data_IF_741684849376
#
_entry.id   IF_741684849376
#
_cell.length_a   1.000
_cell.length_b   1.000
_cell.length_c   1.000
_cell.angle_alpha   90.00
_cell.angle_beta   90.00
_cell.angle_gamma   90.00
#
_symmetry.space_group_name_H-M   'P 1'
#
loop_
_entity.id
_entity.type
_entity.pdbx_description
1 polymer ?
#
# COMPACT_ATOMS: atom_id res chain seq x y z
N UNK A 1 -21.44 2.85 18.94
CA UNK A 1 -21.79 1.46 18.20
C UNK A 1 -22.46 2.27 17.03
N UNK A 2 -22.95 1.47 15.81
CA UNK A 2 -23.73 1.83 14.57
C UNK A 2 -24.21 0.76 14.06
N UNK A 3 -25.50 1.09 13.45
CA UNK A 3 -26.13 -0.14 12.85
C UNK A 3 -26.77 0.30 11.47
N UNK A 4 -26.69 -0.38 10.80
CA UNK A 4 -26.84 -0.43 9.15
C UNK A 4 -28.67 -0.87 9.22
N UNK A 5 -29.06 0.49 8.77
CA UNK A 5 -30.51 -0.35 8.48
C UNK A 5 -30.87 0.12 6.40
N UNK A 6 -31.12 -1.01 5.86
CA UNK A 6 -31.32 -1.30 4.71
C UNK A 6 -30.20 -0.57 3.98
N UNK A 7 -29.22 -0.43 4.34
CA UNK A 7 -28.14 0.32 3.23
C UNK A 7 -28.16 2.08 2.52
N UNK A 8 -29.47 2.46 3.85
CA UNK A 8 -29.72 3.50 3.51
C UNK A 8 -29.49 4.88 4.43
N UNK A 9 -29.87 4.06 6.14
CA UNK A 9 -29.70 4.88 7.23
C UNK A 9 -28.83 4.05 7.92
N UNK A 10 -27.72 4.84 8.87
CA UNK A 10 -27.25 4.57 9.66
C UNK A 10 -27.33 5.16 11.07
N UNK A 11 -28.03 4.10 12.09
CA UNK A 11 -28.09 4.73 13.48
C UNK A 11 -27.09 4.44 14.22
N UNK A 12 -26.31 5.88 14.97
CA UNK A 12 -25.37 5.48 15.71
C UNK A 12 -26.11 5.62 17.73
N UNK A 13 -25.45 4.93 18.24
CA UNK A 13 -25.91 4.52 19.44
C UNK A 13 -24.61 4.98 20.39
N UNK A 14 -24.93 5.89 21.47
CA UNK A 14 -24.07 5.99 22.50
C UNK A 14 -23.99 4.95 23.09
N UNK A 15 -23.18 3.90 24.00
CA UNK A 15 -23.04 2.76 24.80
C UNK A 15 -22.83 3.46 26.36
N UNK A 16 -24.15 3.00 26.72
CA UNK A 16 -23.94 3.25 28.10
C UNK A 16 -24.51 2.34 29.01
N UNK A 17 -24.81 2.75 30.24
CA UNK A 17 -25.28 2.03 31.11
C UNK A 17 -27.16 1.37 31.06
N UNK A 18 -27.61 2.85 30.71
CA UNK A 18 -28.95 2.40 30.30
C UNK A 18 -28.98 2.32 28.54
N UNK A 19 -28.19 1.31 28.32
CA UNK A 19 -28.40 1.09 26.30
C UNK A 19 -29.87 0.67 26.49
N UNK A 20 -30.13 1.35 25.06
CA UNK A 20 -31.55 1.23 24.49
C UNK A 20 -31.04 0.97 22.91
N UNK A 21 -31.30 -0.15 22.85
CA UNK A 21 -31.11 -0.44 21.10
C UNK A 21 -31.98 0.14 20.08
N UNK A 22 -33.22 0.36 20.73
CA UNK A 22 -34.62 1.28 19.67
C UNK A 22 -34.17 2.60 19.49
N UNK A 23 -33.56 3.36 20.45
CA UNK A 23 -33.22 5.02 20.58
C UNK A 23 -31.95 5.09 19.92
N UNK A 24 -32.01 5.51 18.85
CA UNK A 24 -30.49 6.01 18.49
C UNK A 24 -30.21 7.36 18.94
N UNK A 25 -29.05 7.75 19.44
CA UNK A 25 -28.47 9.26 19.49
C UNK A 25 -28.80 10.16 18.67
N UNK A 26 -28.05 9.20 17.49
CA UNK A 26 -27.99 10.11 16.08
C UNK A 26 -28.66 8.98 14.74
N UNK A 27 -28.72 9.64 13.69
CA UNK A 27 -29.26 8.87 12.53
C UNK A 27 -29.12 9.90 11.43
N UNK A 28 -27.85 9.12 10.28
CA UNK A 28 -27.83 9.46 9.13
C UNK A 28 -28.24 9.09 8.36
N UNK A 29 -28.92 9.71 6.83
CA UNK A 29 -29.88 9.29 6.01
C UNK A 29 -29.20 9.82 4.68
N UNK A 30 -28.98 8.69 4.03
CA UNK A 30 -28.37 9.70 2.45
C UNK A 30 -29.31 10.14 1.71
N UNK A 31 -29.48 11.55 1.44
CA UNK A 31 -29.84 12.35 0.58
C UNK A 31 -30.17 11.75 -0.86
N UNK A 32 -30.07 11.29 -1.60
CA UNK A 32 -30.42 10.64 -2.77
C UNK A 32 -31.27 9.05 -2.06
N UNK A 33 -32.28 9.22 -2.42
CA UNK A 33 -33.54 8.26 -1.63
C UNK A 33 -33.31 7.00 -2.86
N UNK A 34 -32.85 7.26 -4.04
CA UNK A 34 -32.49 6.20 -4.98
C UNK A 34 -31.14 5.29 -4.79
N UNK A 35 -30.05 5.92 -3.72
CA UNK A 35 -28.47 5.57 -3.55
C UNK A 35 -29.00 4.57 -2.29
N UNK A 36 -28.02 3.45 -2.15
CA UNK A 36 -27.56 2.68 -1.72
C UNK A 36 -25.98 2.51 -1.30
N UNK A 37 -25.72 2.62 0.24
CA UNK A 37 -24.15 2.28 0.42
C UNK A 37 -23.96 1.11 0.64
N UNK A 38 -22.51 0.52 0.47
CA UNK A 38 -22.35 -0.74 0.38
C UNK A 38 -21.99 -1.60 1.20
N UNK A 39 -20.89 -0.48 2.10
CA UNK A 39 -20.16 -0.66 3.32
C UNK A 39 -20.01 1.31 4.10
N UNK A 40 -20.08 0.63 5.29
CA UNK A 40 -19.07 2.09 6.36
C UNK A 40 -18.34 1.71 7.41
N UNK A 41 -17.58 2.53 8.18
CA UNK A 41 -16.99 2.43 9.24
C UNK A 41 -16.89 3.58 9.33
N UNK A 42 -16.99 3.49 11.31
CA UNK A 42 -16.55 4.62 11.99
C UNK A 42 -15.13 4.89 12.72
N UNK A 43 -14.41 6.38 12.51
CA UNK A 43 -13.24 6.07 12.77
C UNK A 43 -12.95 6.01 14.22
N UNK A 44 -11.86 5.59 14.71
CA UNK A 44 -11.76 5.67 15.98
C UNK A 44 -11.25 7.33 16.87
N UNK A 45 -11.07 7.24 18.18
CA UNK A 45 -10.77 8.47 18.74
C UNK A 45 -11.92 9.04 19.28
N UNK A 46 -11.67 10.06 19.66
CA UNK A 46 -12.34 10.54 20.53
C UNK A 46 -13.10 11.39 19.75
N UNK A 47 -13.11 12.12 18.25
CA UNK A 47 -14.26 13.06 17.39
C UNK A 47 -14.50 11.90 16.34
N UNK A 48 -15.32 10.88 16.78
CA UNK A 48 -15.83 9.98 15.79
C UNK A 48 -16.42 10.38 14.55
N UNK A 49 -15.36 10.16 13.14
CA UNK A 49 -16.07 10.27 11.85
C UNK A 49 -16.69 9.34 11.51
N UNK A 50 -17.66 9.60 10.16
CA UNK A 50 -18.15 8.29 9.62
C UNK A 50 -17.79 8.34 8.24
N UNK A 51 -16.90 7.06 7.56
CA UNK A 51 -17.21 6.75 6.14
C UNK A 51 -17.92 6.01 5.49
N UNK A 52 -18.48 6.38 4.56
CA UNK A 52 -19.70 5.49 3.74
C UNK A 52 -19.30 5.76 2.39
N UNK A 53 -18.99 4.19 1.61
CA UNK A 53 -18.71 4.25 0.73
C UNK A 53 -20.01 3.78 0.00
N UNK A 54 -20.59 4.53 -1.33
CA UNK A 54 -21.84 4.21 -2.00
C UNK A 54 -21.31 3.98 -4.04
N UNK A 55 -21.55 2.75 -4.35
CA UNK A 55 -20.88 1.72 -5.36
C UNK A 55 -21.81 2.77 -6.78
N UNK A 56 -20.96 2.77 -7.42
CA UNK A 56 -21.63 3.01 -8.92
C UNK A 56 -22.87 2.40 -9.17
N UNK A 57 -24.21 3.52 -9.43
CA UNK A 57 -25.75 2.75 -9.78
C UNK A 57 -26.29 3.56 -10.60
N UNK A 58 -26.73 3.16 -11.64
CA UNK A 58 -27.59 4.06 -12.51
C UNK A 58 -26.84 5.77 -13.02
N UNK A 59 -25.54 5.31 -13.70
CA UNK A 59 -24.75 6.16 -14.32
C UNK A 59 -24.37 6.90 -13.31
N UNK A 60 -24.55 7.18 -11.77
CA UNK A 60 -23.74 8.08 -11.10
C UNK A 60 -21.95 7.09 -10.31
N UNK A 61 -21.39 8.02 -10.34
CA UNK A 61 -20.18 7.43 -10.45
C UNK A 61 -20.20 7.07 -8.77
N UNK A 62 -19.36 5.78 -8.03
CA UNK A 62 -18.83 5.57 -7.18
C UNK A 62 -18.62 6.56 -6.15
N UNK A 63 -18.31 6.49 -4.80
CA UNK A 63 -17.92 7.58 -4.04
C UNK A 63 -17.67 7.35 -2.48
N UNK A 64 -16.67 7.98 -2.13
CA UNK A 64 -16.29 7.99 -0.60
C UNK A 64 -16.83 8.60 -0.05
N UNK A 65 -17.61 8.86 1.32
CA UNK A 65 -18.13 10.04 2.00
C UNK A 65 -17.60 10.07 3.60
N UNK A 66 -17.25 11.18 4.27
CA UNK A 66 -16.49 11.20 4.97
C UNK A 66 -17.44 12.39 5.74
N UNK A 67 -18.32 12.23 7.23
CA UNK A 67 -19.21 13.05 7.73
C UNK A 67 -18.33 12.89 9.17
N UNK A 68 -18.29 14.24 10.08
CA UNK A 68 -18.16 14.23 11.33
C UNK A 68 -19.70 13.71 11.42
N UNK A 69 -19.40 12.80 13.31
CA UNK A 69 -20.62 12.66 14.16
C UNK A 69 -20.72 13.73 14.86
N UNK A 70 -21.92 14.38 15.36
CA UNK A 70 -23.60 14.52 14.53
C UNK A 70 -23.68 15.07 13.24
N UNK A 71 -22.69 15.30 12.79
CA UNK A 71 -23.15 17.05 11.70
C UNK A 71 -22.80 16.33 10.48
N UNK A 72 -24.71 15.61 10.02
CA UNK A 72 -24.38 14.97 8.42
C UNK A 72 -24.90 16.12 7.23
N UNK A 73 -24.78 17.28 7.55
CA UNK A 73 -25.67 18.31 6.37
C UNK A 73 -24.23 18.10 5.34
N UNK A 74 -23.16 18.20 5.55
CA UNK A 74 -22.25 17.87 4.73
C UNK A 74 -20.94 17.30 4.66
N UNK A 75 -20.68 16.44 3.96
CA UNK A 75 -19.11 15.86 3.88
C UNK A 75 -17.76 16.27 4.21
N UNK A 76 -17.14 15.52 5.15
CA UNK A 76 -16.51 16.75 5.01
C UNK A 76 -14.60 16.67 4.94
N UNK A 77 -14.78 15.54 3.93
CA UNK A 77 -14.58 14.94 2.52
C UNK A 77 -14.95 13.79 1.83
N UNK A 78 -15.34 13.98 0.23
CA UNK A 78 -15.91 13.26 -0.20
C UNK A 78 -14.82 13.15 -1.75
N UNK A 79 -14.93 11.95 -1.97
CA UNK A 79 -14.09 11.52 -3.33
C UNK A 79 -15.02 10.77 -4.06
N UNK A 80 -15.41 10.75 -5.52
CA UNK A 80 -15.87 10.38 -6.24
C UNK A 80 -14.66 8.96 -7.15
N UNK A 81 -15.11 8.06 -7.85
CA UNK A 81 -14.60 7.34 -8.73
C UNK A 81 -14.98 6.63 -9.83
N UNK A 82 -14.62 6.71 -10.81
CA UNK A 82 -14.48 5.88 -11.34
C UNK A 82 -14.65 4.57 -12.16
N UNK A 83 -15.62 3.68 -11.99
CA UNK A 83 -15.29 2.03 -11.92
C UNK A 83 -14.78 1.65 -10.75
N UNK A 84 -16.02 1.96 -9.39
CA UNK A 84 -15.63 1.06 -8.55
C UNK A 84 -16.74 0.48 -8.32
N UNK A 85 -16.48 -0.75 -8.04
CA UNK A 85 -17.64 -1.60 -7.08
C UNK A 85 -17.58 -1.57 -6.07
N UNK A 86 -16.09 -2.24 -5.23
CA UNK A 86 -16.05 -2.37 -3.89
C UNK A 86 -15.29 -1.70 -3.41
N UNK A 87 -15.04 -1.32 -2.00
CA UNK A 87 -14.10 -0.33 -1.65
C UNK A 87 -13.91 -0.91 -0.01
N UNK A 88 -12.65 -1.22 0.09
CA UNK A 88 -12.17 -1.76 1.51
C UNK A 88 -11.57 -0.18 2.24
N UNK A 89 -12.85 -0.25 3.56
CA UNK A 89 -12.01 1.27 4.36
C UNK A 89 -11.29 0.93 5.24
N UNK A 90 -10.17 1.62 5.81
CA UNK A 90 -9.62 1.38 6.93
C UNK A 90 -8.57 2.82 7.49
N UNK A 91 -9.42 2.60 8.56
CA UNK A 91 -9.32 3.89 9.44
C UNK A 91 -7.65 4.13 10.35
N UNK A 92 -6.92 5.14 9.99
CA UNK A 92 -5.80 5.09 11.38
C UNK A 92 -6.25 5.12 12.48
N UNK A 93 -5.18 4.79 13.62
CA UNK A 93 -5.85 4.52 14.98
C UNK A 93 -6.17 6.25 15.99
N UNK A 94 -5.86 6.88 15.04
CA UNK A 94 -6.07 7.98 15.49
C UNK A 94 -8.08 8.69 14.83
N UNK A 95 -8.01 8.02 13.96
CA UNK A 95 -8.89 8.24 13.23
C UNK A 95 -8.82 9.58 12.51
N UNK A 96 -8.25 9.94 12.71
CA UNK A 96 -7.82 11.30 11.31
C UNK A 96 -7.71 10.77 9.45
N UNK A 97 -7.26 9.93 9.53
CA UNK A 97 -6.66 9.33 7.99
C UNK A 97 -7.53 7.95 7.54
N UNK A 98 -8.31 7.69 6.51
CA UNK A 98 -8.78 6.79 5.90
C UNK A 98 -8.23 6.18 4.54
N UNK A 99 -7.35 4.80 4.71
CA UNK A 99 -7.26 4.47 3.17
C UNK A 99 -8.62 3.84 2.82
N UNK A 100 -9.34 4.59 1.54
CA UNK A 100 -9.72 3.82 0.98
C UNK A 100 -9.46 3.08 -0.61
N UNK A 101 -9.49 1.70 -0.58
CA UNK A 101 -8.85 0.74 -1.31
C UNK A 101 -10.00 0.07 -2.26
N UNK A 102 -10.10 1.15 -3.64
CA UNK A 102 -11.83 1.23 -4.51
C UNK A 102 -10.92 -0.38 -5.65
N UNK A 103 -11.78 -1.56 -5.76
CA UNK A 103 -11.30 -1.80 -6.75
C UNK A 103 -12.59 -2.52 -7.64
N UNK A 104 -12.48 -2.60 -9.08
CA UNK A 104 -13.53 -3.26 -9.96
C UNK A 104 -13.28 -4.45 -10.60
N UNK A 105 -14.40 -5.04 -10.59
CA UNK A 105 -13.69 -6.90 -11.06
C UNK A 105 -13.84 -7.57 -12.02
N UNK A 106 -14.10 -6.24 -13.35
CA UNK A 106 -14.36 -6.74 -14.69
C UNK A 106 -13.96 -4.93 -15.58
N UNK A 107 -12.69 -5.41 -15.79
CA UNK A 107 -12.07 -4.56 -16.63
C UNK A 107 -12.75 -4.36 -18.00
N UNK A 108 -13.11 -3.22 -18.48
CA UNK A 108 -14.59 -3.00 -19.72
C UNK A 108 -13.26 -2.88 -20.87
N UNK A 109 -11.86 -2.84 -20.95
CA UNK A 109 -10.88 -3.00 -21.62
C UNK A 109 -10.43 -4.16 -21.93
N UNK A 110 -10.56 -5.21 -21.07
CA UNK A 110 -10.23 -6.69 -21.12
C UNK A 110 -8.93 -6.76 -21.44
N UNK A 111 -8.11 -5.71 -20.71
CA UNK A 111 -7.05 -5.93 -20.53
C UNK A 111 -6.14 -6.51 -19.40
N UNK A 112 -6.85 -6.86 -18.25
CA UNK A 112 -6.36 -7.27 -16.87
C UNK A 112 -7.86 -8.50 -16.51
N UNK A 113 -7.55 -9.81 -16.54
CA UNK A 113 -8.09 -10.48 -15.44
C UNK A 113 -8.71 -10.37 -13.73
N UNK A 114 -7.80 -9.32 -13.38
CA UNK A 114 -7.61 -9.08 -11.82
C UNK A 114 -8.72 -7.95 -11.72
N UNK A 115 -9.02 -7.18 -12.57
CA UNK A 115 -10.00 -5.91 -12.85
C UNK A 115 -8.82 -4.71 -12.23
N UNK A 116 -9.56 -3.51 -11.90
CA UNK A 116 -8.57 -2.46 -11.23
C UNK A 116 -8.54 -2.22 -10.31
N UNK A 117 -7.32 -2.34 -9.63
CA UNK A 117 -7.62 -1.50 -7.53
C UNK A 117 -6.40 -0.21 -7.70
N UNK A 118 -7.67 0.96 -7.10
CA UNK A 118 -6.76 2.28 -7.08
C UNK A 118 -7.07 2.34 -5.32
N UNK A 119 -6.07 3.05 -4.35
CA UNK A 119 -5.41 3.02 -3.60
C UNK A 119 -5.74 5.09 -3.30
N UNK A 120 -6.63 5.64 -2.76
CA UNK A 120 -6.88 6.40 -2.04
C UNK A 120 -6.58 7.08 -0.65
N UNK A 121 -6.20 8.09 -0.20
CA UNK A 121 -5.78 8.44 1.45
C UNK A 121 -6.81 9.77 1.58
N UNK A 122 -7.86 9.63 2.10
CA UNK A 122 -8.42 10.85 2.84
C UNK A 122 -8.50 10.82 4.40
N UNK A 123 -8.45 12.85 3.75
CA UNK A 123 -8.52 12.61 5.82
C UNK A 123 -9.82 13.56 6.42
N UNK A 124 -9.27 14.05 7.34
CA UNK A 124 -11.06 14.88 7.68
C UNK A 124 -10.89 16.06 7.88
N UNK A 125 -9.42 16.79 7.65
CA UNK A 125 -9.64 17.73 6.88
C UNK A 125 -9.82 18.30 5.84
N UNK A 126 -10.38 17.46 4.81
CA UNK A 126 -10.94 17.15 3.76
C UNK A 126 -10.34 16.93 2.74
N UNK A 127 -8.66 16.77 2.89
CA UNK A 127 -7.68 16.85 1.90
C UNK A 127 -7.98 15.43 1.35
N UNK A 128 -6.98 14.94 0.11
CA UNK A 128 -7.23 13.62 -0.01
C UNK A 128 -6.13 13.67 -1.58
N UNK A 129 -6.48 12.28 -1.76
CA UNK A 129 -4.28 12.03 -2.48
C UNK A 129 -4.80 10.44 -3.47
N UNK A 130 -4.84 10.49 -3.96
CA UNK A 130 -4.53 9.24 -4.66
C UNK A 130 -3.27 8.20 -4.83
N UNK A 131 -2.48 7.38 -4.01
CA UNK A 131 -1.31 6.45 -4.20
C UNK A 131 -0.74 6.33 -5.02
N UNK A 132 0.50 6.85 -5.31
CA UNK A 132 1.34 6.21 -6.74
C UNK A 132 1.87 5.53 -6.56
N UNK A 133 1.09 3.73 -6.98
CA UNK A 133 2.38 2.29 -6.77
C UNK A 133 2.93 2.73 -8.09
N UNK A 134 4.29 2.44 -7.43
CA UNK A 134 5.75 2.24 -8.84
C UNK A 134 5.67 0.89 -9.62
N UNK A 135 4.46 0.00 -9.26
CA UNK A 135 4.27 -1.21 -10.14
C UNK A 135 3.14 -1.35 -10.28
N UNK A 136 2.71 -2.03 -11.49
CA UNK A 136 1.57 -1.76 -12.11
C UNK A 136 1.28 -4.11 -11.36
N UNK A 137 -0.27 -3.82 -11.01
CA UNK A 137 -0.68 -5.41 -10.37
C UNK A 137 -1.50 -4.84 -9.61
N UNK A 138 -2.10 -5.90 -8.48
CA UNK A 138 -3.20 -6.12 -7.72
C UNK A 138 -2.60 -5.22 -6.41
N UNK A 139 -3.13 -4.39 -5.57
CA UNK A 139 -3.05 -4.61 -4.48
C UNK A 139 -3.39 -5.60 -3.39
N UNK A 140 -2.14 -6.49 -2.73
CA UNK A 140 -2.55 -7.97 -1.97
C UNK A 140 -2.82 -6.99 -0.29
N UNK A 141 -2.50 -6.31 -0.14
CA UNK A 141 -2.61 -5.90 1.39
C UNK A 141 -2.44 -4.15 1.51
N UNK A 142 -3.06 -3.38 2.41
CA UNK A 142 -2.62 -2.37 2.73
C UNK A 142 -2.85 -2.19 4.44
N UNK A 143 -2.47 -1.37 5.37
CA UNK A 143 -1.77 -1.50 6.42
C UNK A 143 -1.44 -0.15 7.08
N UNK A 144 -2.24 0.31 7.98
CA UNK A 144 -1.68 1.45 9.25
C UNK A 144 -0.16 0.78 10.18
N UNK A 145 0.54 2.29 10.47
CA UNK A 145 0.67 1.90 11.42
C UNK A 145 0.40 2.32 12.58
N UNK A 146 0.62 1.44 13.77
CA UNK A 146 0.01 1.97 15.06
C UNK A 146 0.31 3.24 15.29
N UNK A 147 1.33 4.11 14.92
CA UNK A 147 1.41 5.43 15.15
C UNK A 147 0.41 6.17 14.51
N UNK A 148 -0.42 5.78 13.54
CA UNK A 148 -1.35 6.45 12.91
C UNK A 148 -0.58 7.42 11.61
N UNK A 149 0.87 7.58 11.94
CA UNK A 149 1.77 8.52 11.17
C UNK A 149 2.11 7.84 9.67
N UNK A 150 2.05 6.42 9.31
CA UNK A 150 3.00 5.88 8.29
C UNK A 150 1.70 4.50 7.61
N UNK A 151 1.67 4.13 6.71
CA UNK A 151 0.97 3.21 6.33
C UNK A 151 1.96 2.29 5.54
N UNK A 152 1.20 1.19 4.80
CA UNK A 152 2.29 -0.07 4.09
C UNK A 152 1.35 -0.44 3.11
N UNK A 153 2.11 -0.81 1.69
CA UNK A 153 1.15 -1.49 0.89
C UNK A 153 1.84 -2.62 0.24
N UNK A 154 1.18 -3.60 0.25
CA UNK A 154 2.02 -4.19 -0.70
C UNK A 154 1.28 -4.64 -2.00
N UNK A 155 2.04 -4.32 -3.23
CA UNK A 155 1.40 -4.45 -4.54
C UNK A 155 1.88 -4.74 -5.56
N UNK A 156 1.82 -5.16 -7.04
CA UNK A 156 2.34 -5.38 -8.25
C UNK A 156 1.99 -6.97 -8.13
N UNK A 157 2.49 -7.44 -9.17
CA UNK A 157 2.27 -8.92 -9.83
C UNK A 157 3.73 -9.70 -8.67
N UNK A 158 2.99 -10.73 -8.37
CA UNK A 158 4.19 -11.28 -7.89
C UNK A 158 5.62 -11.78 -8.60
N UNK A 159 6.31 -11.50 -7.97
CA UNK A 159 6.87 -11.39 -6.95
C UNK A 159 6.70 -9.43 -6.60
N UNK A 160 5.42 -9.43 -5.46
CA UNK A 160 5.16 -8.33 -5.05
C UNK A 160 6.34 -7.30 -4.63
N UNK A 161 5.83 -5.93 -4.62
CA UNK A 161 6.65 -4.78 -3.88
C UNK A 161 5.81 -4.29 -2.48
N UNK A 162 6.71 -4.55 -1.26
CA UNK A 162 6.17 -3.83 -0.38
C UNK A 162 6.90 -2.39 -0.19
N UNK A 163 6.00 -0.78 -0.20
CA UNK A 163 6.62 0.18 -0.34
C UNK A 163 5.70 0.90 1.01
N UNK A 164 6.55 1.85 2.27
CA UNK A 164 6.17 2.03 3.18
C UNK A 164 5.45 4.24 3.09
N UNK A 165 4.69 4.60 3.29
CA UNK A 165 4.35 5.69 2.85
C UNK A 165 3.76 6.60 4.32
N UNK A 166 4.28 8.11 3.93
CA UNK A 166 3.73 8.82 5.46
C UNK A 166 2.60 8.81 5.27
N UNK A 167 2.03 10.23 5.94
CA UNK A 167 0.52 10.01 6.43
C UNK A 167 -0.53 11.59 5.10
N UNK A 168 1.11 11.40 4.36
CA UNK A 168 0.59 12.39 3.47
C UNK A 168 0.69 11.53 2.56
N UNK A 169 0.98 10.36 2.19
CA UNK A 169 0.65 9.52 1.12
C UNK A 169 2.16 9.42 0.26
N UNK A 170 3.51 10.40 0.34
CA UNK A 170 4.62 10.04 0.15
C UNK A 170 5.00 9.01 0.49
N UNK A 171 5.97 8.32 -0.66
CA UNK A 171 7.15 6.68 -0.36
C UNK A 171 7.91 7.19 0.52
N UNK A 172 8.09 6.22 1.68
CA UNK A 172 9.30 6.18 2.63
C UNK A 172 10.43 5.86 2.60
N UNK A 173 10.25 3.75 1.78
CA UNK A 173 10.72 3.19 1.73
C UNK A 173 10.41 1.99 1.07
N UNK A 174 10.86 1.52 0.16
CA UNK A 174 10.62 -0.12 -0.36
C UNK A 174 11.63 -1.39 -0.24
N UNK A 175 10.67 -2.16 0.26
CA UNK A 175 11.65 -3.61 0.50
C UNK A 175 11.83 -4.51 -0.89
N UNK A 176 12.81 -4.87 -0.96
CA UNK A 176 12.99 -5.64 -1.94
C UNK A 176 11.67 -6.60 -2.34
N UNK A 177 11.23 -7.09 -3.71
CA UNK A 177 10.64 -7.85 -3.86
C UNK A 177 10.54 -9.02 -3.50
N UNK A 178 9.37 -9.53 -3.48
CA UNK A 178 9.28 -10.61 -2.69
C UNK A 178 8.27 -11.58 -3.14
N UNK A 179 7.53 -12.97 -3.01
CA UNK A 179 6.32 -13.21 -2.87
C UNK A 179 5.51 -13.25 -1.17
N UNK A 180 4.96 -11.59 -1.33
CA UNK A 180 4.46 -11.90 -0.32
C UNK A 180 3.10 -10.66 -0.47
N UNK A 181 2.07 -11.09 0.83
CA UNK A 181 0.92 -10.65 0.44
C UNK A 181 0.11 -9.69 1.88
N UNK A 182 1.29 -10.29 2.88
CA UNK A 182 0.55 -9.86 4.14
C UNK A 182 1.70 -8.81 4.74
N UNK A 183 0.92 -7.71 5.47
CA UNK A 183 1.62 -6.82 6.30
C UNK A 183 1.38 -6.86 7.65
N UNK A 184 2.20 -6.62 8.57
CA UNK A 184 1.83 -6.96 10.28
C UNK A 184 2.98 -6.14 10.97
N UNK A 185 2.47 -4.34 11.54
CA UNK A 185 3.17 -4.08 12.31
C UNK A 185 3.54 -5.00 13.80
N UNK A 186 4.17 -4.57 14.56
CA UNK A 186 4.36 -5.26 15.77
C UNK A 186 3.33 -3.87 16.57
N UNK A 187 2.86 -4.14 17.95
CA UNK A 187 1.96 -3.19 18.37
C UNK A 187 2.18 -1.53 18.80
N UNK A 188 4.01 -1.60 18.99
CA UNK A 188 4.66 -0.90 19.48
C UNK A 188 5.34 0.33 18.06
N UNK A 189 4.61 -0.69 16.95
CA UNK A 189 5.73 -0.32 15.24
C UNK A 189 7.08 -0.16 14.97
N UNK A 190 7.71 -0.40 16.02
CA UNK A 190 9.08 -0.87 15.66
C UNK A 190 9.46 -1.81 14.57
N UNK A 191 8.95 -3.13 15.13
CA UNK A 191 9.17 -4.05 13.53
C UNK A 191 7.76 -4.38 12.95
N UNK A 192 8.55 -4.41 11.77
CA UNK A 192 7.01 -4.76 11.13
C UNK A 192 7.51 -6.34 10.13
N UNK A 193 6.32 -7.21 10.76
CA UNK A 193 6.13 -8.58 9.53
C UNK A 193 5.96 -8.27 8.05
N UNK A 194 6.41 -8.55 7.49
CA UNK A 194 5.85 -9.57 5.78
C UNK A 194 6.17 -10.65 5.61
N UNK A 195 4.86 -11.31 5.12
CA UNK A 195 4.87 -12.51 4.87
C UNK A 195 3.68 -13.24 3.80
N UNK A 196 4.66 -14.46 3.13
CA UNK A 196 3.70 -14.28 2.18
C UNK A 196 2.45 -16.00 2.53
N UNK A 197 1.58 -15.58 2.80
CA UNK A 197 0.31 -16.68 3.30
C UNK A 197 -0.47 -17.19 2.14
N UNK A 198 -1.48 -18.06 2.66
CA UNK A 198 -2.78 -18.90 1.57
C UNK A 198 -1.67 -19.61 0.72
N UNK A 199 -1.63 -19.42 -0.40
CA UNK A 199 -1.55 -19.70 -1.80
C UNK A 199 0.40 -19.79 -2.17
N UNK A 200 1.23 -19.20 -0.95
CA UNK A 200 2.52 -18.94 -0.99
C UNK A 200 2.98 -19.80 -0.12
N UNK A 201 4.20 -20.11 -0.06
CA UNK A 201 5.45 -21.14 0.87
C UNK A 201 5.09 -20.53 2.41
N UNK A 202 4.12 -19.68 2.90
CA UNK A 202 4.27 -19.00 4.13
C UNK A 202 5.85 -18.50 4.79
N UNK A 203 6.71 -18.13 4.10
CA UNK A 203 7.73 -17.18 4.63
C UNK A 203 7.51 -15.73 5.01
N UNK A 204 8.38 -15.60 6.36
CA UNK A 204 7.97 -14.41 6.80
C UNK A 204 9.10 -14.01 7.06
N UNK A 205 9.18 -12.42 6.63
CA UNK A 205 10.71 -11.75 6.60
C UNK A 205 10.30 -10.43 8.46
N UNK A 206 10.76 -10.66 9.01
CA UNK A 206 10.93 -9.25 10.19
C UNK A 206 11.49 -8.41 9.78
N UNK A 207 11.41 -6.71 9.74
CA UNK A 207 12.13 -6.04 9.71
C UNK A 207 12.07 -5.32 10.94
N UNK A 208 13.07 -4.56 11.35
CA UNK A 208 13.36 -3.19 12.08
C UNK A 208 13.05 -2.12 11.41
N UNK A 209 11.99 -1.13 11.85
CA UNK A 209 11.94 0.04 11.07
C UNK A 209 12.99 1.18 11.34
N UNK A 210 13.20 1.07 13.24
CA UNK A 210 13.74 2.41 13.42
C UNK A 210 15.69 1.80 12.75
N UNK A 211 15.83 0.91 12.61
CA UNK A 211 17.20 0.34 12.08
C UNK A 211 17.30 0.20 10.42
N UNK A 212 16.08 1.29 9.59
CA UNK A 212 16.17 1.88 8.61
C UNK A 212 15.56 0.31 7.69
N UNK A 213 15.19 -0.44 7.98
CA UNK A 213 14.19 -1.56 7.44
C UNK A 213 15.47 -2.26 7.61
N UNK A 214 16.09 -2.60 8.37
CA UNK A 214 17.23 -3.56 8.50
C UNK A 214 16.50 -5.20 8.62
N UNK A 215 16.14 -6.22 8.01
CA UNK A 215 15.98 -7.54 8.57
C UNK A 215 16.63 -8.43 9.31
N UNK A 216 15.56 -8.34 10.50
CA UNK A 216 16.03 -9.17 11.36
C UNK A 216 16.50 -10.72 11.26
N UNK A 217 15.24 -11.21 10.57
CA UNK A 217 14.60 -12.89 10.65
C UNK A 217 14.08 -12.87 9.11
N UNK A 218 14.87 -14.10 9.26
CA UNK A 218 13.59 -14.53 8.35
C UNK A 218 12.96 -16.07 8.46
N UNK A 219 11.94 -16.56 8.55
CA UNK A 219 11.46 -17.78 8.98
C UNK A 219 10.17 -18.74 8.06
N UNK A 220 9.79 -19.38 8.40
CA UNK A 220 9.38 -20.42 7.38
C UNK A 220 7.91 -20.70 8.13
N UNK A 221 6.35 -20.14 7.80
CA UNK A 221 5.39 -20.34 8.75
C UNK A 221 4.37 -20.86 7.61
N UNK A 222 5.01 -22.44 6.53
CA UNK A 222 3.62 -22.81 6.16
C UNK A 222 2.29 -22.81 6.81
N UNK A 223 1.27 -23.00 5.40
CA UNK A 223 -0.04 -23.32 5.76
C UNK A 223 -0.33 -22.39 7.00
N UNK A 224 -0.16 -21.30 7.33
CA UNK A 224 -0.49 -20.20 8.74
C UNK A 224 -2.11 -19.40 7.80
N UNK A 225 -3.18 -19.49 8.16
CA UNK A 225 -4.29 -19.05 8.62
C UNK A 225 -4.68 -17.68 9.61
N UNK A 226 -3.78 -17.84 10.55
CA UNK A 226 -3.77 -16.56 11.09
C UNK A 226 -1.91 -16.29 11.82
N UNK A 227 -2.32 -14.74 11.72
CA UNK A 227 -0.50 -14.51 12.51
C UNK A 227 -1.03 -13.32 12.70
N UNK A 228 -0.61 -13.25 14.30
CA UNK A 228 -0.85 -11.69 15.17
C UNK A 228 0.43 -11.45 16.02
N UNK A 229 0.94 -10.73 16.09
CA UNK A 229 1.94 -9.90 17.45
C UNK A 229 1.20 -10.30 18.38
N UNK A 230 2.17 -10.87 19.12
CA UNK A 230 1.98 -10.87 20.64
C UNK A 230 1.73 -9.18 21.29
N UNK A 231 0.88 -8.93 22.33
CA UNK A 231 0.84 -7.20 22.61
C UNK A 231 2.16 -6.70 23.26
N UNK A 232 2.78 -7.61 23.51
CA UNK A 232 4.28 -6.97 23.97
C UNK A 232 5.38 -6.38 22.71
N UNK A 233 4.59 -7.36 21.67
CA UNK A 233 6.06 -7.39 20.13
C UNK A 233 6.95 -7.80 20.23
N UNK A 234 6.90 -8.91 21.10
CA UNK A 234 8.57 -9.63 21.33
C UNK A 234 8.07 -11.09 20.68
N UNK A 235 6.63 -11.31 20.52
CA UNK A 235 6.43 -12.65 20.19
C UNK A 235 5.92 -12.70 18.93
N UNK A 236 5.52 -13.61 17.77
CA UNK A 236 4.71 -13.54 16.80
C UNK A 236 3.95 -15.14 16.56
N UNK A 237 2.89 -15.27 16.91
CA UNK A 237 1.84 -16.36 16.95
C UNK A 237 1.05 -16.68 15.48
N UNK A 238 1.69 -17.67 14.79
CA UNK A 238 0.95 -18.30 13.46
C UNK A 238 0.13 -19.21 13.80
N UNK A 239 -0.78 -19.98 13.23
CA UNK A 239 -1.77 -21.02 12.99
C UNK A 239 -2.69 -21.16 12.07
N UNK A 240 -3.25 -22.90 11.90
CA UNK A 240 -3.64 -23.37 10.93
C UNK A 240 -5.28 -23.77 11.21
N UNK A 241 -6.01 -23.01 10.93
CA UNK A 241 -7.12 -23.12 11.09
C UNK A 241 -8.50 -23.72 10.72
N UNK A 242 -9.37 -24.61 11.08
CA UNK A 242 -10.16 -25.46 10.16
C UNK A 242 -11.65 -24.44 10.76
N UNK A 243 -12.07 -24.50 9.55
CA UNK A 243 -12.49 -25.01 7.98
C UNK A 243 -11.39 -24.81 7.00
N UNK A 244 -10.29 -23.97 7.12
CA UNK A 244 -9.76 -23.25 6.16
C UNK A 244 -8.72 -24.56 5.36
N UNK A 245 -8.32 -24.95 6.02
CA UNK A 245 -7.17 -25.66 6.12
C UNK A 245 -7.77 -27.36 7.05
N UNK A 246 -7.62 -28.35 6.73
CA UNK A 246 -8.18 -29.53 7.54
C UNK A 246 -6.79 -30.67 7.85
N UNK A 247 -6.16 -30.12 7.88
CA UNK A 247 -4.28 -30.76 7.74
C UNK A 247 -3.66 -29.76 8.55
N UNK A 248 -2.71 -30.31 8.84
CA UNK A 248 -1.46 -29.34 9.96
C UNK A 248 -2.04 -28.11 11.15
N UNK A 249 -3.21 -28.62 11.52
CA UNK A 249 -4.06 -27.72 12.23
C UNK A 249 -3.31 -27.75 13.72
N UNK A 250 -2.84 -26.37 14.13
CA UNK A 250 -1.63 -26.10 15.06
C UNK A 250 -1.53 -24.85 15.41
N UNK A 251 -0.51 -24.83 16.16
CA UNK A 251 -0.24 -22.96 16.65
C UNK A 251 1.65 -23.10 16.42
N UNK A 252 2.35 -22.17 16.23
CA UNK A 252 3.48 -21.80 16.54
C UNK A 252 3.74 -20.46 17.38
N UNK A 253 4.33 -20.13 17.92
CA UNK A 253 4.93 -19.07 18.72
C UNK A 253 6.20 -18.71 18.18
N UNK A 254 6.33 -17.62 17.95
CA UNK A 254 7.94 -17.18 17.01
C UNK A 254 8.62 -16.06 18.25
N UNK A 255 9.62 -16.34 18.63
CA UNK A 255 10.57 -14.62 19.14
C UNK A 255 10.30 -14.01 17.62
N UNK A 256 10.70 -12.56 17.92
CA UNK A 256 10.97 -12.10 16.88
C UNK A 256 12.30 -12.02 15.98
N UNK A 257 13.10 -12.65 16.91
CA UNK A 257 14.41 -12.81 16.00
C UNK A 257 14.23 -14.17 14.81
N UNK A 258 12.95 -14.73 15.16
CA UNK A 258 12.38 -15.85 14.31
C UNK A 258 13.18 -17.02 14.44
N UNK A 259 13.63 -17.48 16.17
CA UNK A 259 13.41 -18.66 16.50
C UNK A 259 12.38 -19.08 17.41
N UNK A 260 11.71 -20.30 16.83
CA UNK A 260 10.80 -20.84 17.42
C UNK A 260 10.37 -21.46 18.87
N UNK A 261 9.47 -20.52 19.56
CA UNK A 261 9.74 -20.78 21.15
C UNK A 261 8.59 -22.16 21.58
N UNK A 262 7.86 -22.04 20.77
CA UNK A 262 6.63 -23.26 20.90
C UNK A 262 5.48 -24.04 20.01
N UNK A 263 5.83 -24.78 19.93
CA UNK A 263 4.68 -25.32 19.11
C UNK A 263 3.32 -26.68 19.65
N UNK A 264 2.07 -26.07 18.92
CA UNK A 264 1.23 -27.21 19.18
C UNK A 264 0.51 -27.40 18.47
N UNK A 265 0.02 -28.91 17.95
CA UNK A 265 -0.68 -29.65 16.60
C UNK A 265 -2.39 -29.77 18.16
N UNK A 266 -2.89 -29.75 17.28
CA UNK A 266 -4.62 -30.33 17.64
C UNK A 266 -4.97 -30.64 15.74
N UNK A 267 -6.23 -31.73 16.33
CA UNK A 267 -6.43 -32.21 15.52
C UNK A 267 -7.61 -31.60 14.99
N UNK A 268 -8.53 -30.41 15.45
CA UNK A 268 -8.93 -29.08 14.66
C UNK A 268 -9.10 -28.09 15.68
N UNK A 269 -8.25 -27.00 15.32
CA UNK A 269 -8.31 -25.67 15.53
C UNK A 269 -9.14 -24.94 14.85
N UNK A 270 -10.10 -23.73 15.42
CA UNK A 270 -11.44 -23.56 15.40
C UNK A 270 -10.66 -21.59 14.96
N UNK A 271 -10.32 -21.40 16.16
CA UNK A 271 -9.95 -19.97 16.62
C UNK A 271 -9.02 -19.88 17.21
N UNK A 272 -7.59 -19.02 17.35
CA UNK A 272 -6.87 -18.38 18.39
C UNK A 272 -6.52 -17.16 18.13
N UNK A 273 -6.00 -16.70 19.61
CA UNK A 273 -5.82 -15.29 19.42
C UNK A 273 -4.47 -14.92 20.79
N UNK A 274 -4.07 -14.04 20.93
CA UNK A 274 -3.63 -13.69 22.12
C UNK A 274 -4.84 -12.80 22.99
N UNK A 275 -4.69 -12.88 24.32
CA UNK A 275 -5.47 -12.52 24.69
C UNK A 275 -5.13 -11.10 24.89
N UNK A 276 -6.51 -9.92 24.79
CA UNK A 276 -6.14 -8.94 24.51
C UNK A 276 -5.89 -8.14 26.15
N UNK A 277 -4.70 -6.85 25.92
CA UNK A 277 -4.13 -6.58 26.87
C UNK A 277 -3.53 -4.48 26.41
N UNK A 278 -3.50 -4.01 27.75
CA UNK A 278 -3.40 -2.58 27.02
C UNK A 278 -1.99 -2.53 27.02
N UNK A 279 -2.18 -1.78 25.65
CA UNK A 279 -0.37 -0.91 25.20
C UNK A 279 0.43 -0.47 26.49
N UNK A 280 -0.29 -0.35 27.38
CA UNK A 280 0.48 0.89 28.10
C UNK A 280 1.33 0.11 29.16
N UNK A 281 0.22 -1.13 29.49
CA UNK A 281 1.20 -2.33 30.18
C UNK A 281 2.70 -2.88 29.67
N UNK A 282 3.19 -2.85 28.33
CA UNK A 282 4.29 -3.14 27.60
C UNK A 282 4.52 -2.15 27.25
N UNK A 283 5.96 -1.28 27.81
CA UNK A 283 6.59 -0.04 27.24
C UNK A 283 7.16 -0.45 25.54
N UNK A 284 7.50 0.42 25.25
CA UNK A 284 7.84 0.09 22.84
C UNK A 284 9.23 -0.68 23.17
N UNK A 285 9.65 -1.18 22.90
CA UNK A 285 11.25 -2.06 22.84
C UNK A 285 11.80 -1.20 22.47
N UNK A 286 13.43 -0.87 23.16
CA UNK A 286 14.19 -0.63 22.88
C UNK A 286 15.73 -1.01 22.32
N UNK A 287 15.37 -2.50 22.25
CA UNK A 287 16.06 -3.66 21.60
C UNK A 287 15.16 -4.67 21.67
N UNK A 288 15.39 -5.97 20.62
CA UNK A 288 14.70 -6.91 20.89
C UNK A 288 16.08 -7.67 21.81
N UNK A 289 15.00 -8.23 22.92
CA UNK A 289 15.93 -9.30 24.25
C UNK A 289 16.41 -10.04 23.20
N UNK A 290 17.26 -11.46 24.03
CA UNK A 290 17.43 -12.14 23.56
C UNK A 290 15.97 -13.40 24.07
N UNK A 291 15.89 -14.36 22.72
CA UNK A 291 15.11 -15.38 22.41
C UNK A 291 15.00 -16.24 24.12
N UNK A 292 13.53 -16.36 24.62
CA UNK A 292 13.96 -17.36 25.81
C UNK A 292 14.37 -19.08 25.15
N UNK A 293 14.60 -19.51 25.91
CA UNK A 293 15.11 -20.86 25.74
C UNK A 293 13.63 -21.90 24.58
N UNK A 294 13.26 -22.44 24.00
CA UNK A 294 12.75 -23.14 23.10
C UNK A 294 11.82 -24.09 24.03
N UNK A 295 10.86 -24.20 24.29
CA UNK A 295 9.84 -25.35 24.98
C UNK A 295 10.07 -26.88 24.12
N UNK A 296 9.91 -27.88 24.94
CA UNK A 296 10.45 -29.28 24.72
C UNK A 296 9.28 -29.40 23.28
N UNK A 297 8.16 -29.04 23.40
CA UNK A 297 7.48 -29.44 22.48
C UNK A 297 8.03 -28.53 20.74
N UNK A 298 8.47 -27.37 20.80
CA UNK A 298 9.21 -26.31 19.94
C UNK A 298 10.79 -27.80 19.58
N UNK A 299 11.18 -27.78 20.80
CA UNK A 299 12.68 -29.19 20.33
C UNK A 299 12.46 -30.05 19.31
N UNK A 300 10.82 -30.26 19.75
CA UNK A 300 10.49 -31.66 18.87
C UNK A 300 10.39 -31.64 18.23
N UNK A 301 9.51 -30.43 17.55
CA UNK A 301 9.01 -30.56 15.59
C UNK A 301 9.92 -30.33 15.04
N UNK A 302 11.33 -28.97 15.61
CA UNK A 302 12.39 -28.93 14.96
C UNK A 302 13.24 -30.28 14.63
N UNK A 303 13.38 -30.95 15.26
CA UNK A 303 14.06 -32.33 15.44
C UNK A 303 13.44 -33.39 14.40
N UNK A 304 12.24 -32.81 14.52
CA UNK A 304 10.92 -33.98 13.51
C UNK A 304 11.39 -33.52 12.29
N UNK A 305 11.30 -32.26 11.82
CA UNK A 305 11.91 -31.56 11.01
C UNK A 305 12.72 -31.58 10.13
N UNK A 306 13.64 -31.81 10.83
CA UNK A 306 15.30 -31.70 10.80
C UNK A 306 15.34 -33.76 10.29
N UNK A 307 14.98 -34.61 10.58
CA UNK A 307 14.35 -36.06 10.63
C UNK A 307 14.30 -36.09 8.88
N UNK A 308 13.13 -35.36 8.60
CA UNK A 308 12.32 -35.36 7.78
C UNK A 308 12.59 -35.19 6.37
N UNK A 309 14.16 -33.84 6.78
CA UNK A 309 14.65 -33.60 5.36
C UNK A 309 15.36 -34.15 5.50
N UNK A 310 16.58 -35.03 6.59
CA UNK A 310 17.36 -35.71 6.13
C UNK A 310 17.45 -37.15 5.43
N UNK A 311 16.27 -37.43 5.85
CA UNK A 311 15.10 -38.92 5.03
C UNK A 311 15.54 -38.70 3.63
N UNK A 312 15.10 -37.29 3.20
CA UNK A 312 15.03 -37.21 1.67
C UNK A 312 16.13 -37.73 0.95
N UNK A 313 17.03 -38.58 1.21
CA UNK A 313 17.71 -39.07 -0.35
C UNK A 313 16.79 -38.55 -1.49
N UNK A 314 17.73 -38.04 -2.48
CA UNK A 314 17.00 -37.47 -3.41
C UNK A 314 16.64 -38.76 -4.28
N UNK A 315 15.63 -39.47 -4.53
CA UNK A 315 14.95 -40.52 -5.29
C UNK A 315 15.10 -39.42 -6.59
N UNK A 316 15.48 -39.87 -7.89
CA UNK A 316 15.45 -38.70 -9.05
C UNK A 316 14.17 -38.77 -9.67
N UNK A 317 13.14 -38.20 -9.29
CA UNK A 317 11.69 -37.19 -9.91
C UNK A 317 11.98 -37.60 -11.35
N UNK A 318 11.40 -39.33 -11.57
CA UNK A 318 11.08 -39.57 -12.66
C UNK A 318 10.07 -38.16 -13.57
N UNK A 319 10.54 -37.89 -14.55
CA UNK A 319 9.71 -36.73 -15.17
C UNK A 319 7.89 -37.46 -15.77
N UNK A 320 7.34 -36.96 -14.98
CA UNK A 320 5.40 -36.88 -15.63
C UNK A 320 5.70 -37.14 -17.45
N UNK A 321 5.28 -38.32 -17.87
CA UNK A 321 5.38 -38.52 -19.30
C UNK A 321 3.79 -38.60 -19.67
N UNK A 322 3.44 -37.18 -20.47
CA UNK A 322 2.29 -37.36 -20.56
C UNK A 322 2.11 -38.07 -21.59
N UNK A 323 0.36 -38.52 -22.14
CA UNK A 323 -0.19 -39.86 -22.73
C UNK A 323 0.62 -39.83 -24.41
N UNK A 324 0.63 -38.95 -25.02
CA UNK A 324 0.62 -38.41 -26.51
C UNK A 324 1.91 -38.84 -26.79
N UNK A 325 3.30 -38.65 -25.92
CA UNK A 325 4.49 -38.56 -25.74
C UNK A 325 5.27 -40.12 -25.52
N UNK A 326 4.20 -41.12 -25.38
CA UNK A 326 5.39 -42.81 -25.22
C UNK A 326 5.73 -43.48 -26.55
N UNK A 327 5.22 -42.63 -27.69
CA UNK A 327 6.17 -43.21 -28.88
C UNK A 327 6.66 -42.61 -29.81
N UNK A 328 7.56 -41.81 -29.03
CA UNK A 328 8.66 -40.35 -30.30
C UNK A 328 10.06 -40.84 -29.25
N UNK A 329 11.01 -41.68 -29.24
CA UNK A 329 12.43 -41.78 -28.66
C UNK A 329 13.19 -40.66 -28.73
N UNK A 330 12.57 -39.37 -28.45
CA UNK A 330 13.61 -38.25 -28.54
C UNK A 330 13.49 -37.55 -26.76
N UNK A 331 14.32 -37.40 -25.94
CA UNK A 331 14.21 -37.48 -24.44
C UNK A 331 13.96 -35.69 -24.38
N UNK A 332 12.95 -35.28 -23.92
CA UNK A 332 12.76 -33.93 -23.65
C UNK A 332 13.29 -33.74 -22.13
N UNK A 333 14.20 -32.92 -21.81
CA UNK A 333 14.45 -32.16 -20.25
C UNK A 333 13.21 -31.10 -20.11
N UNK A 334 12.72 -31.57 -18.67
CA UNK A 334 12.24 -30.98 -18.07
C UNK A 334 12.57 -29.98 -17.81
N UNK A 335 11.53 -28.87 -18.09
CA UNK A 335 11.96 -27.65 -17.56
C UNK A 335 10.07 -27.09 -16.59
N UNK A 336 10.15 -26.57 -15.35
CA UNK A 336 8.84 -26.23 -14.63
C UNK A 336 8.68 -25.13 -15.50
N UNK A 337 7.45 -24.59 -15.48
CA UNK A 337 6.09 -23.70 -15.97
C UNK A 337 6.84 -22.77 -15.78
N UNK A 338 7.22 -22.37 -14.52
CA UNK A 338 7.74 -21.31 -13.88
C UNK A 338 9.35 -20.89 -14.82
N UNK A 339 10.15 -21.84 -14.95
CA UNK A 339 11.07 -21.57 -16.00
C UNK A 339 10.77 -21.38 -17.15
N UNK A 340 9.94 -21.54 -17.37
CA UNK A 340 9.90 -21.33 -18.85
C UNK A 340 8.74 -19.40 -19.37
N UNK A 341 8.18 -18.90 -18.01
CA UNK A 341 7.52 -18.20 -17.68
C UNK A 341 9.15 -16.90 -17.92
N UNK A 342 9.94 -17.27 -17.03
CA UNK A 342 11.22 -16.43 -17.10
C UNK A 342 12.13 -16.08 -18.55
N UNK A 343 12.06 -17.60 -19.23
CA UNK A 343 12.98 -17.23 -20.33
C UNK A 343 12.11 -16.51 -21.58
N UNK A 344 10.48 -16.36 -21.56
CA UNK A 344 9.33 -15.87 -22.71
C UNK A 344 10.11 -13.87 -22.21
N UNK A 345 10.25 -13.82 -20.98
CA UNK A 345 10.43 -12.62 -20.52
C UNK A 345 11.82 -11.49 -21.06
N UNK A 346 12.93 -12.24 -21.16
CA UNK A 346 14.62 -11.30 -21.39
C UNK A 346 14.96 -11.92 -22.90
N UNK A 347 14.01 -12.33 -23.88
CA UNK A 347 14.60 -12.64 -25.05
C UNK A 347 14.06 -11.66 -26.29
N UNK A 348 13.79 -10.15 -26.36
CA UNK A 348 13.57 -9.50 -27.46
C UNK A 348 14.35 -8.33 -27.68
N UNK A 349 15.94 -8.42 -28.36
CA UNK A 349 16.52 -8.45 -28.97
C UNK A 349 17.60 -8.99 -29.74
N UNK A 350 17.22 -9.00 -31.50
CA UNK A 350 18.55 -9.53 -32.23
C UNK A 350 17.21 -10.15 -33.34
N UNK A 351 17.19 -10.11 -34.48
CA UNK A 351 16.99 -10.45 -35.70
C UNK A 351 16.82 -11.89 -36.16
N UNK A 352 15.30 -12.23 -37.33
CA UNK A 352 15.55 -12.29 -38.55
C UNK A 352 16.20 -14.28 -37.90
N UNK A 353 15.06 -15.16 -38.33
CA UNK A 353 14.82 -16.25 -38.56
C UNK A 353 13.43 -16.32 -38.45
N UNK A 354 12.75 -16.77 -40.55
CA UNK A 354 11.60 -16.94 -40.79
C UNK A 354 11.99 -18.95 -40.45
N UNK A 355 10.75 -19.36 -39.52
CA UNK A 355 10.07 -20.79 -39.24
C UNK A 355 8.92 -21.33 -40.64
N UNK A 356 9.18 -21.83 -41.59
CA UNK A 356 8.26 -22.33 -42.48
C UNK A 356 7.33 -23.65 -41.76
N UNK A 357 5.90 -23.50 -42.33
CA UNK A 357 4.83 -24.66 -41.74
C UNK A 357 4.94 -25.64 -43.12
N UNK A 358 4.73 -26.38 -43.08
CA UNK A 358 4.82 -27.37 -44.22
C UNK A 358 3.37 -27.24 -44.83
N UNK A 359 2.58 -26.91 -45.84
CA UNK A 359 1.60 -27.63 -46.70
C UNK A 359 0.99 -26.55 -47.35
N UNK A 360 1.17 -26.09 -48.32
CA UNK A 360 0.45 -25.36 -49.67
C UNK A 360 0.88 -25.31 -50.97
N UNK A 361 0.49 -25.55 -51.76
CA UNK A 361 0.60 -25.38 -53.25
C UNK A 361 0.86 -24.21 -53.72
N UNK A 362 1.59 -24.32 -54.87
CA UNK A 362 2.28 -22.83 -55.01
C UNK A 362 1.63 -22.17 -56.45
N UNK A 363 0.85 -21.13 -56.18
CA UNK A 363 0.52 -19.94 -57.78
C UNK A 363 -1.02 -19.52 -57.41
N UNK A 364 -1.56 -18.58 -56.60
CA UNK A 364 -2.68 -17.59 -56.52
C UNK A 364 -1.95 -16.67 -55.61
N UNK A 365 -2.05 -15.20 -56.02
CA UNK A 365 -1.79 -14.38 -55.36
C UNK A 365 -2.49 -13.96 -54.22
N UNK A 366 -2.17 -13.02 -53.47
CA UNK A 366 -2.91 -13.22 -52.22
C UNK A 366 -3.69 -11.72 -52.53
N UNK A 367 -5.54 -11.98 -52.40
CA UNK A 367 -5.48 -10.52 -52.27
C UNK A 367 -5.73 -9.12 -51.37
N UNK A 368 -5.73 -7.82 -51.88
CA UNK A 368 -5.62 -7.10 -50.89
C UNK A 368 -6.80 -6.65 -50.13
N UNK A 369 -6.86 -6.85 -48.90
CA UNK A 369 -8.02 -6.33 -47.67
C UNK A 369 -7.60 -4.99 -47.58
N UNK A 370 -9.19 -4.09 -48.04
CA UNK A 370 -9.35 -2.89 -48.07
C UNK A 370 -9.40 -1.83 -46.91
N UNK A 371 -8.14 -1.26 -46.68
CA UNK A 371 -8.55 -0.01 -45.51
C UNK A 371 -9.99 0.54 -45.34
N UNK A 372 -10.95 0.46 -45.04
CA UNK A 372 -11.60 1.53 -43.96
C UNK A 372 -11.48 3.17 -44.49
N UNK A 373 -12.65 3.48 -45.33
CA UNK A 373 -12.56 5.21 -45.72
C UNK A 373 -12.67 6.04 -44.03
N UNK A 374 -12.50 5.80 -43.12
CA UNK A 374 -12.46 6.57 -42.14
C UNK A 374 -11.18 7.05 -41.26
N UNK A 375 -10.13 5.87 -41.54
CA UNK A 375 -8.91 6.07 -41.19
C UNK A 375 -7.96 6.65 -42.21
N UNK A 376 -8.33 6.98 -43.56
CA UNK A 376 -7.92 8.19 -44.29
C UNK A 376 -8.13 9.54 -44.09
N UNK A 377 -9.26 10.19 -43.43
CA UNK A 377 -9.86 11.16 -42.77
C UNK A 377 -9.43 12.07 -42.10
N UNK A 378 -8.86 11.34 -40.75
CA UNK A 378 -8.20 11.86 -40.02
C UNK A 378 -6.49 11.89 -39.63
N UNK A 379 -6.14 11.12 -40.66
CA UNK A 379 -4.74 11.60 -41.04
C UNK A 379 -4.65 12.57 -41.55
N UNK A 380 -5.51 13.07 -42.47
CA UNK A 380 -5.18 14.41 -43.36
C UNK A 380 -5.63 15.30 -42.99
N UNK A 381 -6.25 15.46 -41.77
CA UNK A 381 -6.73 16.93 -40.94
C UNK A 381 -5.70 17.38 -39.89
N UNK A 382 -4.74 15.85 -39.31
CA UNK A 382 -3.34 15.94 -38.69
C UNK A 382 -2.00 16.57 -39.32
N UNK A 383 -1.90 16.47 -40.61
CA UNK A 383 -0.92 16.56 -40.69
C UNK A 383 -1.38 18.22 -41.72
N UNK A 384 -2.42 18.89 -42.10
CA UNK A 384 -2.43 20.11 -42.34
C UNK A 384 -2.68 21.41 -40.89
N UNK A 385 -2.45 20.68 -39.87
CA UNK A 385 -2.00 21.58 -39.10
C UNK A 385 -0.71 22.11 -38.26
N UNK A 386 0.49 21.20 -39.12
CA UNK A 386 1.69 21.18 -38.55
C UNK A 386 2.53 22.15 -39.31
N UNK A 387 1.74 22.73 -40.59
CA UNK A 387 2.58 23.95 -41.64
C UNK A 387 1.65 25.12 -41.51
N UNK A 388 2.33 25.86 -40.79
CA UNK A 388 2.17 27.27 -40.59
C UNK A 388 2.43 27.66 -39.19
N UNK A 389 3.35 28.34 -39.39
CA UNK A 389 3.80 29.88 -38.57
C UNK A 389 4.24 29.98 -37.16
N UNK A 390 5.41 29.68 -37.17
CA UNK A 390 6.07 30.70 -36.10
C UNK A 390 6.29 32.12 -36.12
N UNK A 391 6.08 32.87 -35.54
CA UNK A 391 6.50 34.17 -34.58
C UNK A 391 6.33 34.10 -33.18
N UNK A 392 7.77 34.59 -32.62
CA UNK A 392 7.77 35.53 -30.95
C UNK A 392 8.04 36.66 -31.41
N UNK A 393 7.38 37.40 -30.03
CA UNK A 393 7.90 38.35 -29.92
C UNK A 393 7.96 38.39 -28.12
N UNK A 394 9.31 39.20 -27.34
CA UNK A 394 9.61 38.76 -25.95
C UNK A 394 8.58 39.80 -24.95
N UNK A 395 8.94 39.61 -23.57
CA UNK A 395 8.18 39.88 -22.78
C UNK A 395 8.36 41.29 -22.16
N UNK A 396 7.43 41.49 -21.54
CA UNK A 396 7.55 43.33 -20.62
C UNK A 396 6.69 43.01 -19.44
N UNK A 397 7.22 43.78 -18.30
CA UNK A 397 7.21 43.80 -16.80
C UNK A 397 5.41 43.96 -16.49
N UNK A 398 5.68 43.07 -14.91
CA UNK A 398 5.24 43.60 -13.77
C UNK A 398 3.52 43.95 -13.70
N UNK A 399 3.04 42.85 -13.00
CA UNK A 399 2.48 43.42 -11.46
C UNK A 399 1.59 42.46 -10.85
N UNK A 400 2.08 42.22 -9.30
CA UNK A 400 1.32 41.95 -7.85
C UNK A 400 -0.54 41.55 -8.41
N UNK A 401 -0.93 40.23 -7.99
CA UNK A 401 -2.28 40.60 -7.41
C UNK A 401 -2.38 39.43 -6.40
N UNK A 402 -2.37 39.60 -5.38
CA UNK A 402 -2.85 39.10 -4.07
C UNK A 402 -4.53 38.57 -3.99
N UNK A 403 -4.77 37.51 -3.80
CA UNK A 403 -6.12 37.07 -3.38
C UNK A 403 -6.02 36.55 -2.01
N UNK A 404 -6.54 37.32 -1.34
CA UNK A 404 -6.73 36.99 0.34
C UNK A 404 -7.68 35.62 0.33
N UNK A 405 -7.26 34.80 1.40
CA UNK A 405 -8.05 33.73 2.26
C UNK A 405 -8.13 33.78 3.65
N UNK A 406 -9.03 34.29 3.40
CA UNK A 406 -10.07 33.82 4.92
C UNK A 406 -9.29 32.83 6.31
N UNK A 407 -9.44 33.29 7.09
CA UNK A 407 -9.26 32.54 8.40
C UNK A 407 -9.83 31.61 8.79
N UNK A 408 -9.59 30.32 9.57
CA UNK A 408 -10.22 29.69 10.32
C UNK A 408 -9.34 29.42 11.32
N UNK A 409 -9.72 29.84 12.58
CA UNK A 409 -9.17 29.51 14.18
C UNK A 409 -8.65 28.09 14.10
N UNK A 410 -8.08 27.47 14.93
CA UNK A 410 -7.68 26.17 15.67
C UNK A 410 -6.40 25.50 15.90
N UNK A 411 -5.61 26.63 16.28
CA UNK A 411 -4.27 25.79 16.79
C UNK A 411 -2.96 27.01 16.16
N UNK A 412 -2.58 27.86 17.48
CA UNK A 412 -1.70 28.47 17.45
C UNK A 412 -0.59 28.61 17.05
N UNK A 413 -0.57 28.27 15.79
CA UNK A 413 1.07 28.36 14.97
C UNK A 413 1.22 30.70 15.36
N UNK A 414 1.91 30.67 15.97
CA UNK A 414 2.66 32.53 16.05
C UNK A 414 2.95 32.74 15.15
N UNK A 415 2.97 34.39 14.33
CA UNK A 415 2.70 34.54 12.99
C UNK A 415 5.15 34.26 13.34
N UNK A 416 5.36 34.77 14.42
CA UNK A 416 6.73 34.80 14.50
C UNK A 416 7.20 33.25 13.97
N UNK A 417 6.33 31.77 14.39
CA UNK A 417 7.17 30.58 14.12
C UNK A 417 6.77 30.33 12.57
N UNK A 418 5.56 31.51 11.51
CA UNK A 418 5.41 31.57 10.34
C UNK A 418 7.51 32.18 9.89
N UNK A 419 7.10 33.09 10.47
CA UNK A 419 8.26 33.73 9.67
C UNK A 419 9.67 32.83 10.34
N UNK A 420 10.52 32.09 11.49
CA UNK A 420 11.13 31.37 12.32
C UNK A 420 11.45 30.26 10.79
N UNK A 421 10.11 29.78 10.07
CA UNK A 421 10.38 28.89 9.31
C UNK A 421 10.80 29.55 7.60
N UNK A 422 10.22 30.71 7.60
CA UNK A 422 10.81 30.84 6.07
C UNK A 422 12.31 31.67 5.97
N UNK A 423 12.77 31.99 7.45
CA UNK A 423 13.99 32.39 7.28
C UNK A 423 14.95 31.51 7.46
N UNK A 424 14.38 30.29 8.65
CA UNK A 424 15.75 29.17 8.00
C UNK A 424 15.24 28.53 6.61
N UNK A 425 14.38 27.93 5.68
CA UNK A 425 14.68 28.37 4.61
C UNK A 425 15.13 29.22 3.36
N UNK A 426 15.32 30.71 4.08
CA UNK A 426 16.16 31.14 3.15
C UNK A 426 17.60 30.78 3.54
N UNK A 427 17.54 30.63 5.06
CA UNK A 427 19.05 30.45 5.28
C UNK A 427 19.83 28.76 4.94
N UNK A 428 19.07 27.88 4.66
CA UNK A 428 19.45 26.85 3.81
C UNK A 428 19.78 26.98 2.22
N UNK A 429 18.76 27.50 1.48
CA UNK A 429 18.94 27.98 0.30
C UNK A 429 20.76 28.71 0.31
N UNK A 430 20.52 29.85 0.96
CA UNK A 430 22.12 30.13 1.22
C UNK A 430 23.51 29.43 0.86
N UNK A 431 22.89 27.94 2.33
CA UNK A 431 24.45 27.42 2.44
C UNK A 431 24.29 26.41 0.90
N UNK A 432 23.34 26.05 0.36
CA UNK A 432 23.29 25.04 -1.09
C UNK A 432 24.12 26.10 -2.09
N UNK A 433 23.76 27.85 -1.73
CA UNK A 433 24.62 28.99 -2.53
C UNK A 433 25.96 28.57 -2.54
N UNK A 434 26.31 28.93 -1.14
CA UNK A 434 27.85 28.70 -0.44
C UNK A 434 28.54 27.45 -0.91
N UNK A 435 28.21 26.22 -0.59
CA UNK A 435 28.36 25.12 -1.20
C UNK A 435 29.26 25.10 -2.40
N UNK A 436 28.09 25.71 -3.29
CA UNK A 436 28.18 25.69 -4.95
C UNK A 436 29.26 26.68 -5.04
N UNK A 437 29.35 27.84 -4.46
CA UNK A 437 30.85 28.97 -4.29
C UNK A 437 32.27 28.31 -3.88
N UNK A 438 31.90 27.36 -2.71
CA UNK A 438 33.20 26.47 -2.71
C UNK A 438 33.95 25.25 -2.94
N UNK A 439 32.57 25.01 -4.27
CA UNK A 439 32.81 24.23 -5.78
C UNK A 439 33.58 24.35 -6.88
N UNK A 440 33.83 25.96 -6.69
CA UNK A 440 34.48 26.90 -7.51
C UNK A 440 33.08 27.42 -9.06
N UNK A 441 31.96 26.78 -9.04
CA UNK A 441 31.10 27.23 -9.53
C UNK A 441 30.86 28.86 -9.66
N UNK A 442 30.62 29.15 -10.90
CA UNK A 442 30.25 30.71 -11.25
C UNK A 442 28.80 30.92 -10.74
N UNK A 443 28.61 31.84 -9.91
CA UNK A 443 27.58 32.43 -9.38
C UNK A 443 27.11 33.61 -9.81
N UNK A 444 25.90 33.96 -10.20
CA UNK A 444 25.27 35.01 -10.60
C UNK A 444 25.17 36.11 -9.08
N UNK A 445 25.47 38.01 -9.66
CA UNK A 445 25.65 38.05 -9.11
C UNK A 445 24.21 38.85 -7.90
N UNK A 446 23.00 37.76 -8.44
CA UNK A 446 21.90 37.88 -7.47
C UNK A 446 22.28 36.86 -6.74
N UNK A 447 22.54 35.78 -6.86
CA UNK A 447 22.85 34.61 -5.97
C UNK A 447 23.94 35.38 -4.42
N UNK A 448 24.86 36.08 -5.29
CA UNK A 448 25.63 36.39 -4.24
C UNK A 448 25.60 37.42 -3.27
N UNK A 449 25.04 38.31 -3.96
CA UNK A 449 23.92 39.06 -2.91
C UNK A 449 22.74 38.43 -2.02
N UNK A 450 22.48 37.20 -2.36
CA UNK A 450 21.78 36.66 -1.57
C UNK A 450 22.48 35.44 -0.57
N UNK A 451 24.03 35.63 -0.83
CA UNK A 451 24.96 34.98 0.35
C UNK A 451 25.17 36.11 1.41
N UNK A 452 25.23 37.16 0.84
CA UNK A 452 26.04 38.66 1.33
C UNK A 452 24.91 38.98 2.72
N UNK A 453 23.14 38.95 2.13
CA UNK A 453 22.11 38.86 3.53
C UNK A 453 22.36 37.90 4.54
N UNK A 454 22.67 37.01 4.56
CA UNK A 454 22.76 35.82 5.50
C UNK A 454 23.40 36.20 7.14
N UNK A 455 23.76 37.58 7.57
CA UNK A 455 24.36 37.93 8.60
C UNK A 455 23.11 38.93 8.96
N UNK A 456 22.15 39.26 8.07
CA UNK A 456 20.86 40.08 8.76
C UNK A 456 19.81 38.72 8.94
N UNK A 457 19.38 38.02 8.21
CA UNK A 457 18.89 37.13 8.28
C UNK A 457 18.96 36.20 9.52
N UNK A 458 20.01 36.17 9.93
CA UNK A 458 20.81 35.51 11.26
C UNK A 458 19.85 35.92 12.53
N UNK A 459 20.85 37.51 12.18
CA UNK A 459 20.01 38.68 13.29
C UNK A 459 18.36 38.34 13.33
N UNK A 460 17.90 38.67 12.37
CA UNK A 460 16.38 38.42 12.22
C UNK A 460 15.99 37.43 13.14
N UNK A 461 16.71 35.91 12.73
CA UNK A 461 16.14 34.95 13.50
C UNK A 461 16.65 34.95 14.88
N UNK A 462 17.57 35.58 15.54
CA UNK A 462 18.14 35.37 16.81
C UNK A 462 16.87 36.73 17.30
N UNK A 463 16.47 37.78 16.60
CA UNK A 463 15.75 38.61 16.71
C UNK A 463 14.13 38.33 17.69
N UNK A 464 13.64 36.94 17.10
CA UNK A 464 13.00 36.49 16.87
C UNK A 464 12.97 35.22 17.60
N UNK A 465 14.20 35.28 18.53
CA UNK A 465 14.63 33.98 19.80
C UNK A 465 14.71 32.74 19.68
N UNK A 466 14.87 32.40 17.74
CA UNK A 466 15.83 31.29 17.28
C UNK A 466 17.54 31.05 17.90
N UNK A 467 17.38 30.35 19.18
CA UNK A 467 19.10 30.08 18.59
C UNK A 467 19.51 28.76 18.48
N UNK A 468 20.59 28.77 17.76
CA UNK A 468 21.11 28.05 17.26
C UNK A 468 21.92 26.64 18.23
N UNK A 469 20.69 25.97 18.90
CA UNK A 469 21.30 24.76 19.05
C UNK A 469 22.41 23.84 18.28
N UNK A 470 23.54 24.01 18.92
CA UNK A 470 25.22 23.32 18.42
C UNK A 470 25.15 21.91 18.66
#
# INVERSE_FOLDING_TARGET
MAKNFHNKEIHFFEVSDNFDIKKPSYKFKLQDSAATFQNFQISPGKNPAVAIFIPEKGGKPAQVLIYNIPSFNQPICSRSFFKAEKCQLKWNALGTALLALASTDHDTSNKSYYGETNLYLLGIAGSYERIDLKREGPIHDITWSPSAREFAVSYGYMPSETTFFDARGNAIHSLPTAPRNTIIYSPHGRFVLVAGFGNLQGTVDVYDRQNKFGKVCTFEASNTSVCEWSPCGRFVLTATTSPRLRVDNGLKVWHASGQLVYYREYPELFSITWKPQPLEKFPGLRQLESAPEPQQSAKDYLAKRAASRGSATAKPAGAYRPPHARNSGVAATSTSLYQKELQSNFGASGNGGRKTVPGMVPGVAPPQQKEGKSAARNRKKKEAKKSEGSASPAPEGSNDSVPAESGVVGGVVSLEEKKIRLLLKKIRAIETLKMKQALGELLEDTQVSKINKEDEIRKELADLGWTDSS
#
